data_IF_697784190274
#
_entry.id   IF_697784190274
#
_cell.length_a   1.000
_cell.length_b   1.000
_cell.length_c   1.000
_cell.angle_alpha   90.00
_cell.angle_beta   90.00
_cell.angle_gamma   90.00
#
_symmetry.space_group_name_H-M   'P 1'
#
loop_
_entity.id
_entity.type
_entity.pdbx_description
1 polymer ?
#
# COMPACT_ATOMS: atom_id res chain seq x y z
N UNK A 1 -5.33 -2.82 14.19
CA UNK A 1 -4.89 -3.97 15.19
C UNK A 1 -4.70 -5.41 15.00
N UNK A 2 -6.08 -5.39 15.36
CA UNK A 2 -7.03 -6.96 15.24
C UNK A 2 -6.77 -7.89 13.99
N UNK A 3 -6.68 -7.04 13.15
CA UNK A 3 -6.56 -7.57 11.29
C UNK A 3 -5.15 -7.98 11.57
N UNK A 4 -4.03 -7.41 12.25
CA UNK A 4 -2.61 -8.05 11.91
C UNK A 4 -2.27 -9.10 13.24
N UNK A 5 -3.12 -9.22 14.00
CA UNK A 5 -3.17 -9.98 15.09
C UNK A 5 -3.69 -11.36 14.38
N UNK A 6 -4.86 -11.19 13.87
CA UNK A 6 -5.33 -12.44 13.44
C UNK A 6 -4.63 -12.99 12.06
N UNK A 7 -3.68 -11.83 11.33
CA UNK A 7 -2.89 -12.59 10.24
C UNK A 7 -1.96 -13.43 10.70
N UNK A 8 -1.27 -12.55 11.90
CA UNK A 8 -0.10 -13.45 12.50
C UNK A 8 -0.68 -15.14 13.18
N UNK A 9 -1.67 -14.87 13.44
CA UNK A 9 -2.05 -16.19 14.05
C UNK A 9 -2.56 -17.08 13.52
N UNK A 10 -2.85 -16.46 11.84
CA UNK A 10 -3.53 -17.78 10.91
C UNK A 10 -2.64 -18.13 10.29
N UNK A 11 -1.12 -17.88 10.20
CA UNK A 11 -0.11 -17.50 9.44
C UNK A 11 0.52 -18.35 10.02
N UNK A 12 0.80 -18.49 11.26
CA UNK A 12 1.44 -19.50 12.72
C UNK A 12 1.29 -20.56 12.20
N UNK A 13 -0.71 -20.97 12.96
CA UNK A 13 -1.54 -21.67 12.81
C UNK A 13 -0.43 -22.65 11.49
N UNK A 14 -1.06 -22.14 10.61
CA UNK A 14 -0.94 -22.96 8.91
C UNK A 14 0.67 -23.41 8.97
N UNK A 15 1.82 -22.40 9.56
CA UNK A 15 2.87 -22.82 9.60
C UNK A 15 3.03 -24.34 10.45
N UNK A 16 2.86 -24.01 11.87
CA UNK A 16 2.38 -24.82 12.70
C UNK A 16 2.14 -26.59 12.35
N UNK A 17 1.19 -26.12 12.05
CA UNK A 17 0.29 -27.79 11.27
C UNK A 17 1.06 -28.13 10.03
N UNK A 18 1.55 -27.57 9.23
CA UNK A 18 2.08 -27.56 8.04
C UNK A 18 3.17 -28.57 8.14
N UNK A 19 4.23 -27.86 8.83
CA UNK A 19 5.31 -28.10 9.12
C UNK A 19 5.56 -29.15 10.64
N UNK A 20 5.01 -29.28 11.50
CA UNK A 20 5.23 -29.92 12.71
C UNK A 20 3.94 -31.16 12.44
N UNK A 21 3.02 -30.79 11.81
CA UNK A 21 2.07 -31.90 12.17
C UNK A 21 1.20 -31.94 13.03
N UNK A 22 1.31 -30.75 13.91
CA UNK A 22 0.91 -30.62 15.55
C UNK A 22 -0.94 -30.46 15.39
N UNK A 23 -1.66 -31.75 14.84
CA UNK A 23 -3.08 -32.19 15.11
C UNK A 23 -3.59 -32.07 17.04
N UNK A 24 -4.42 -30.18 16.83
CA UNK A 24 -5.17 -30.14 18.02
C UNK A 24 -6.52 -31.68 17.49
N UNK A 25 -6.65 -31.55 19.01
CA UNK A 25 -7.90 -32.65 19.14
C UNK A 25 -9.10 -32.65 17.53
N UNK A 26 -8.64 -33.65 17.03
CA UNK A 26 -9.78 -33.97 15.71
C UNK A 26 -11.32 -33.42 16.36
N UNK A 27 -11.86 -32.56 16.03
CA UNK A 27 -13.19 -32.24 16.70
C UNK A 27 -14.27 -32.56 15.31
N UNK A 28 -14.85 -33.21 15.67
CA UNK A 28 -16.06 -33.73 14.44
C UNK A 28 -16.58 -32.73 13.57
N UNK A 29 -16.66 -32.59 12.37
CA UNK A 29 -16.53 -31.68 11.01
C UNK A 29 -18.58 -30.74 11.25
N UNK A 30 -19.17 -31.68 12.01
CA UNK A 30 -20.42 -32.02 11.89
C UNK A 30 -20.89 -30.90 13.32
N UNK A 31 -19.72 -30.81 14.66
CA UNK A 31 -20.11 -30.21 15.69
C UNK A 31 -19.39 -28.91 15.32
N UNK A 32 -18.18 -29.01 14.05
CA UNK A 32 -18.05 -27.69 14.01
C UNK A 32 -18.95 -26.78 13.12
N UNK A 33 -19.38 -27.57 11.96
CA UNK A 33 -20.64 -26.55 11.37
C UNK A 33 -21.39 -26.32 12.39
N UNK A 34 -22.10 -27.09 12.82
CA UNK A 34 -23.11 -26.75 13.91
C UNK A 34 -22.98 -25.38 14.84
N UNK A 35 -21.46 -25.49 15.65
CA UNK A 35 -21.16 -24.41 16.14
C UNK A 35 -20.99 -23.03 15.48
N UNK A 36 -20.05 -23.21 14.35
CA UNK A 36 -19.50 -22.10 13.34
C UNK A 36 -20.69 -21.63 12.36
N UNK A 37 -21.26 -22.61 11.80
CA UNK A 37 -22.65 -21.99 10.97
C UNK A 37 -23.90 -21.23 11.48
N UNK A 38 -24.06 -21.30 12.74
CA UNK A 38 -24.96 -20.68 13.45
C UNK A 38 -24.27 -18.85 14.08
N UNK A 39 -22.96 -19.30 14.43
CA UNK A 39 -21.98 -17.77 14.28
C UNK A 39 -22.02 -16.87 13.43
N UNK A 40 -21.85 -17.68 11.97
CA UNK A 40 -21.38 -17.23 11.18
C UNK A 40 -22.91 -16.53 10.71
N UNK A 41 -23.61 -17.03 10.23
CA UNK A 41 -25.01 -16.32 9.97
C UNK A 41 -25.25 -15.46 11.06
N UNK A 42 -25.32 -15.30 12.31
CA UNK A 42 -25.90 -14.44 13.31
C UNK A 42 -24.68 -13.35 12.69
N UNK A 43 -23.47 -13.68 12.60
CA UNK A 43 -22.38 -12.57 12.48
C UNK A 43 -22.92 -11.68 11.01
N UNK A 44 -23.06 -12.21 10.18
CA UNK A 44 -23.38 -12.27 8.79
C UNK A 44 -24.78 -11.02 8.06
N UNK A 45 -25.70 -11.81 9.48
CA UNK A 45 -27.16 -11.30 9.86
C UNK A 45 -26.81 -9.65 10.72
N UNK A 46 -26.69 -9.91 11.23
CA UNK A 46 -26.38 -8.55 12.38
C UNK A 46 -25.58 -7.74 11.68
N UNK A 47 -24.49 -8.18 11.05
CA UNK A 47 -24.02 -7.40 10.10
C UNK A 47 -24.45 -6.48 8.94
N UNK A 48 -25.64 -7.18 7.94
CA UNK A 48 -26.20 -6.82 7.56
C UNK A 48 -27.43 -6.07 8.26
N UNK A 49 -28.07 -5.99 9.21
CA UNK A 49 -29.06 -5.74 9.77
C UNK A 49 -28.33 -4.15 10.23
N UNK A 50 -27.54 -4.01 11.13
CA UNK A 50 -26.86 -2.85 11.43
C UNK A 50 -26.20 -2.14 10.38
N UNK A 51 -26.07 -2.40 9.28
CA UNK A 51 -25.23 -1.65 8.12
C UNK A 51 -26.61 -0.87 7.48
N UNK A 52 -27.51 -1.37 7.41
CA UNK A 52 -29.10 -0.78 7.21
C UNK A 52 -29.34 0.63 8.47
N UNK A 53 -29.00 0.92 9.01
CA UNK A 53 -29.02 1.96 10.27
C UNK A 53 -27.72 2.68 10.38
N UNK A 54 -26.78 2.32 9.48
CA UNK A 54 -25.38 2.55 9.73
C UNK A 54 -24.67 3.27 8.74
N UNK A 55 -25.62 3.68 7.34
CA UNK A 55 -24.78 4.10 6.33
C UNK A 55 -24.83 5.67 6.03
N UNK A 56 -23.45 5.79 6.30
CA UNK A 56 -23.04 6.86 6.55
C UNK A 56 -22.87 7.97 5.39
N UNK A 57 -23.27 9.39 5.29
CA UNK A 57 -23.89 10.15 4.17
C UNK A 57 -22.66 10.23 3.05
N UNK A 58 -21.44 9.55 3.14
CA UNK A 58 -20.03 9.60 2.27
C UNK A 58 -20.10 8.58 1.65
N UNK A 59 -20.65 7.39 1.99
CA UNK A 59 -20.70 6.38 0.98
C UNK A 59 -21.40 6.03 0.14
N UNK A 60 -21.28 5.99 -0.93
CA UNK A 60 -22.45 5.52 -2.35
C UNK A 60 -23.67 4.53 -1.83
N UNK A 61 -24.68 5.14 -2.42
CA UNK A 61 -26.10 4.62 -2.04
C UNK A 61 -25.95 3.25 -2.29
N UNK A 62 -26.09 1.96 -1.03
CA UNK A 62 -26.31 0.73 -1.81
C UNK A 62 -24.24 -0.03 -1.58
N UNK A 63 -23.90 0.50 -1.19
CA UNK A 63 -22.36 0.23 -0.54
C UNK A 63 -22.98 -0.81 0.38
N UNK A 64 -22.12 -2.56 0.02
CA UNK A 64 -22.32 -2.99 0.95
C UNK A 64 -21.61 -3.13 1.95
N UNK A 65 -20.33 -2.45 1.80
CA UNK A 65 -18.67 -2.17 2.36
C UNK A 65 -17.46 -3.93 1.77
N UNK A 66 -17.87 -4.46 0.97
CA UNK A 66 -17.29 -5.89 1.02
C UNK A 66 -16.47 -5.17 0.08
N UNK A 67 -15.85 -3.81 -0.51
CA UNK A 67 -14.42 -3.48 -1.55
C UNK A 67 -13.47 -2.92 -0.05
N UNK A 68 -14.41 -2.35 0.91
CA UNK A 68 -13.62 -1.99 2.36
C UNK A 68 -13.26 -3.11 3.23
N UNK A 69 -13.58 -4.09 3.43
CA UNK A 69 -13.23 -5.39 3.52
C UNK A 69 -12.57 -5.66 2.94
N UNK A 70 -12.76 -6.28 1.38
CA UNK A 70 -10.93 -6.39 0.95
C UNK A 70 -9.84 -5.53 0.77
N UNK A 71 -9.79 -4.13 0.80
CA UNK A 71 -8.55 -3.32 1.03
C UNK A 71 -8.27 -3.62 2.37
N UNK A 72 -9.03 -4.07 3.36
CA UNK A 72 -8.68 -4.11 4.70
C UNK A 72 -7.87 -5.16 4.92
N UNK A 73 -8.69 -6.53 4.02
CA UNK A 73 -7.70 -7.56 3.86
C UNK A 73 -6.21 -7.75 3.26
N UNK A 74 -6.55 -6.82 1.62
CA UNK A 74 -5.34 -6.63 1.30
C UNK A 74 -4.16 -5.87 2.03
N UNK A 75 -4.21 -5.50 3.29
CA UNK A 75 -3.38 -4.28 3.99
C UNK A 75 -3.53 -4.96 4.81
N UNK A 76 -3.60 -6.24 5.49
CA UNK A 76 -3.37 -7.26 6.38
C UNK A 76 -1.81 -7.19 6.77
N UNK A 77 -1.09 -7.79 5.81
CA UNK A 77 0.61 -7.41 5.57
C UNK A 77 1.12 -6.46 5.88
N UNK A 78 0.66 -5.83 5.57
CA UNK A 78 1.34 -3.91 6.14
C UNK A 78 0.91 -3.82 7.33
N UNK A 79 0.10 -4.15 7.81
CA UNK A 79 -0.53 -3.84 9.35
C UNK A 79 0.16 -4.26 10.16
N UNK A 80 0.23 -5.86 10.05
CA UNK A 80 1.37 -6.53 10.55
C UNK A 80 2.56 -6.66 10.74
N UNK A 81 3.20 -5.97 9.52
CA UNK A 81 4.42 -5.36 9.61
C UNK A 81 4.76 -4.24 10.45
N UNK A 82 3.84 -3.25 10.31
CA UNK A 82 3.82 -2.08 11.12
C UNK A 82 3.55 -1.80 12.74
N UNK A 83 2.54 -3.24 13.09
CA UNK A 83 2.71 -3.69 14.41
C UNK A 83 3.96 -4.32 15.10
N UNK A 84 4.45 -5.11 14.34
CA UNK A 84 6.22 -5.45 14.50
C UNK A 84 6.86 -4.60 14.75
N UNK A 85 6.84 -3.63 13.98
CA UNK A 85 8.04 -2.21 13.81
C UNK A 85 7.52 -1.71 15.16
N UNK A 86 6.14 -0.97 15.44
CA UNK A 86 6.15 -0.65 16.82
C UNK A 86 6.56 -1.53 17.89
N UNK A 87 6.20 -2.80 17.81
CA UNK A 87 6.44 -3.97 19.34
C UNK A 87 8.19 -3.73 19.71
N UNK A 88 9.04 -3.54 18.05
CA UNK A 88 10.10 -4.03 18.42
C UNK A 88 11.03 -2.40 18.10
N UNK A 89 9.86 -1.55 18.01
CA UNK A 89 10.44 0.07 18.49
C UNK A 89 11.24 0.36 17.58
N UNK A 90 10.95 -0.07 16.00
CA UNK A 90 12.06 0.62 14.90
C UNK A 90 11.38 1.32 13.90
N UNK A 91 12.26 2.32 13.31
CA UNK A 91 12.13 3.67 12.91
C UNK A 91 10.99 2.98 11.88
N UNK A 92 9.79 3.93 11.41
CA UNK A 92 8.75 4.05 10.26
C UNK A 92 9.54 5.24 9.54
N UNK A 93 10.16 5.14 8.64
CA UNK A 93 10.06 6.54 8.08
C UNK A 93 9.24 7.15 7.32
N UNK A 94 8.35 8.37 8.02
CA UNK A 94 7.20 8.99 7.12
C UNK A 94 7.71 9.72 5.61
N UNK A 95 7.73 9.18 4.52
CA UNK A 95 8.59 9.95 3.42
C UNK A 95 7.28 10.92 2.89
N UNK A 96 7.16 12.09 3.30
CA UNK A 96 6.19 13.27 2.47
C UNK A 96 6.31 12.72 0.92
N UNK A 97 5.11 12.22 0.26
CA UNK A 97 5.24 11.80 -0.96
C UNK A 97 5.86 13.26 -1.86
N UNK A 98 6.88 12.83 -2.75
CA UNK A 98 7.46 14.39 -3.55
C UNK A 98 6.14 14.73 -4.54
N UNK A 99 5.43 15.99 -4.04
CA UNK A 99 4.80 16.90 -5.31
C UNK A 99 5.08 16.91 -6.73
N UNK A 100 4.80 16.05 -7.85
CA UNK A 100 5.27 16.51 -9.11
C UNK A 100 6.03 15.60 -9.59
N UNK A 101 6.18 15.61 -10.60
CA UNK A 101 6.18 14.02 -11.75
C UNK A 101 7.88 13.58 -10.90
N UNK A 102 8.61 13.37 -10.82
CA UNK A 102 9.31 13.07 -9.90
C UNK A 102 9.28 11.52 -8.56
N UNK A 103 8.22 11.13 -9.73
CA UNK A 103 7.74 9.30 -8.81
C UNK A 103 8.72 8.85 -9.43
N UNK A 104 9.48 8.11 -8.83
CA UNK A 104 10.22 6.25 -8.95
C UNK A 104 8.67 5.68 -9.53
N UNK A 105 9.17 4.83 -10.25
CA UNK A 105 8.36 3.84 -10.98
C UNK A 105 8.13 2.43 -10.03
N UNK A 106 6.72 2.31 -9.52
CA UNK A 106 6.98 1.22 -8.66
C UNK A 106 7.93 0.19 -9.50
N UNK A 107 8.57 -0.79 -8.29
CA UNK A 107 9.50 -1.84 -8.24
C UNK A 107 8.73 -3.21 -7.59
N UNK A 108 9.27 -4.35 -8.27
CA UNK A 108 8.67 -5.65 -7.17
C UNK A 108 8.75 -5.54 -5.91
N UNK A 109 9.96 -4.72 -5.47
CA UNK A 109 10.67 -4.34 -4.23
C UNK A 109 9.73 -3.60 -3.53
N UNK A 110 8.91 -2.90 -3.97
CA UNK A 110 8.13 -1.92 -3.45
C UNK A 110 6.97 -3.32 -2.55
N UNK A 111 6.57 -4.11 -2.98
CA UNK A 111 6.13 -5.37 -2.64
C UNK A 111 6.71 -6.51 -1.49
N UNK A 112 7.94 -6.18 -1.21
CA UNK A 112 8.60 -7.32 -0.23
C UNK A 112 8.08 -7.76 0.39
N UNK A 113 7.01 -6.94 1.02
CA UNK A 113 6.63 -7.46 2.94
C UNK A 113 5.22 -8.59 1.94
N UNK A 114 4.54 -8.20 0.88
CA UNK A 114 4.08 -9.31 0.76
C UNK A 114 4.56 -10.41 -0.28
N UNK A 115 5.46 -10.44 -0.93
CA UNK A 115 6.44 -11.24 -1.40
C UNK A 115 7.23 -12.09 -0.12
N UNK A 116 7.54 -11.50 1.22
CA UNK A 116 7.96 -12.26 1.91
C UNK A 116 7.09 -13.36 2.65
N UNK A 117 5.59 -12.37 2.85
CA UNK A 117 4.72 -13.29 3.65
C UNK A 117 4.21 -14.66 2.67
N UNK A 118 4.01 -14.18 1.21
CA UNK A 118 4.01 -15.25 -0.06
C UNK A 118 5.14 -15.99 -0.05
N UNK A 119 6.08 -15.74 0.38
CA UNK A 119 7.55 -16.81 0.66
C UNK A 119 7.17 -18.20 1.53
N UNK A 120 6.80 -17.44 2.72
CA UNK A 120 6.92 -18.27 3.78
C UNK A 120 5.77 -19.09 3.53
N UNK A 121 4.72 -18.26 3.24
CA UNK A 121 3.19 -19.79 3.04
C UNK A 121 3.34 -20.19 1.99
N UNK A 122 4.17 -20.54 0.60
CA UNK A 122 4.52 -21.22 -0.39
C UNK A 122 5.45 -22.48 0.71
N UNK A 123 6.56 -22.32 1.13
CA UNK A 123 7.24 -22.91 2.01
C UNK A 123 6.53 -23.90 2.95
N UNK A 124 5.79 -23.71 3.33
CA UNK A 124 4.94 -24.23 4.41
C UNK A 124 3.95 -25.22 3.66
N UNK A 125 3.26 -24.87 2.33
CA UNK A 125 2.34 -25.75 1.64
C UNK A 125 3.70 -26.73 1.13
N UNK A 126 4.92 -26.60 0.14
CA UNK A 126 5.47 -27.27 0.05
C UNK A 126 6.12 -28.05 0.91
N UNK A 127 6.46 -27.83 1.99
CA UNK A 127 6.90 -28.53 3.50
C UNK A 127 5.47 -29.88 3.76
N UNK A 128 4.51 -29.28 3.78
CA UNK A 128 3.22 -29.94 3.68
C UNK A 128 3.27 -30.88 2.63
N UNK A 129 3.32 -31.01 1.58
CA UNK A 129 3.80 -32.30 0.38
C UNK A 129 5.12 -33.24 0.93
N UNK A 130 6.01 -32.65 1.11
CA UNK A 130 6.90 -33.28 1.46
C UNK A 130 7.18 -34.30 2.64
N UNK A 131 6.40 -33.64 3.81
CA UNK A 131 6.20 -34.35 5.20
C UNK A 131 4.24 -35.03 5.23
N UNK A 132 4.06 -35.41 4.17
CA UNK A 132 2.99 -36.25 4.03
C UNK A 132 1.63 -35.55 5.45
N UNK A 133 2.16 -34.25 5.26
CA UNK A 133 0.49 -33.82 6.39
C UNK A 133 -0.31 -33.01 6.08
N UNK A 134 -1.01 -34.16 5.72
CA UNK A 134 -2.33 -34.04 4.32
C UNK A 134 -3.68 -32.87 5.20
N UNK A 135 -3.28 -32.05 6.02
CA UNK A 135 -4.67 -31.48 6.40
C UNK A 135 -4.69 -30.56 5.77
N UNK A 136 -6.37 -30.91 5.03
CA UNK A 136 -6.65 -30.10 4.11
C UNK A 136 -7.54 -28.76 4.74
N UNK A 137 -7.77 -28.75 5.45
CA UNK A 137 -8.23 -27.69 5.83
C UNK A 137 -7.10 -25.99 5.98
N UNK A 138 -6.12 -26.76 6.60
CA UNK A 138 -5.01 -26.05 6.58
C UNK A 138 -4.32 -25.70 5.41
N UNK A 139 -4.61 -26.31 4.52
CA UNK A 139 -3.89 -26.42 3.36
C UNK A 139 -4.64 -25.22 2.44
N UNK A 140 -6.17 -25.46 2.70
CA UNK A 140 -6.79 -24.01 2.04
C UNK A 140 -7.18 -22.87 2.52
N UNK A 141 -6.37 -23.15 4.22
CA UNK A 141 -6.28 -21.32 4.62
C UNK A 141 -4.80 -20.96 3.64
N UNK A 142 -4.00 -21.60 3.81
CA UNK A 142 -2.50 -21.23 3.18
C UNK A 142 -2.80 -20.81 2.16
N UNK A 143 -3.10 -21.32 1.31
CA UNK A 143 -3.44 -20.96 -0.35
C UNK A 143 -4.21 -19.64 -0.16
N UNK A 144 -5.64 -19.38 0.40
CA UNK A 144 -6.32 -18.58 0.64
C UNK A 144 -5.52 -17.47 0.72
N UNK A 145 -4.36 -17.44 1.89
CA UNK A 145 -3.51 -16.11 2.49
C UNK A 145 -2.37 -15.71 1.52
N UNK A 146 -2.16 -16.97 0.82
CA UNK A 146 -0.71 -16.89 -0.31
C UNK A 146 -1.64 -15.76 -1.29
N UNK A 147 -2.82 -16.56 -1.92
CA UNK A 147 -3.59 -15.41 -2.94
C UNK A 147 -3.65 -13.94 -2.44
N UNK A 148 -3.85 -13.72 -0.70
CA UNK A 148 -4.07 -12.45 -0.59
C UNK A 148 -3.10 -11.69 -0.83
N UNK A 149 -1.95 -12.43 -0.12
CA UNK A 149 0.00 -11.74 -0.06
C UNK A 149 0.26 -11.42 -1.71
N UNK A 150 -0.48 -12.08 -2.38
CA UNK A 150 0.06 -12.44 -4.02
C UNK A 150 -0.97 -10.67 -4.70
N UNK A 151 -1.84 -10.71 -4.20
CA UNK A 151 -3.09 -10.06 -4.89
C UNK A 151 -2.51 -8.49 -5.21
N UNK A 152 -1.43 -7.33 -4.69
CA UNK A 152 -1.03 -6.36 -4.68
C UNK A 152 0.10 -6.56 -5.95
N UNK A 153 0.55 -7.70 -5.90
CA UNK A 153 1.77 -7.85 -6.92
C UNK A 153 0.89 -8.36 -8.13
N UNK A 154 -0.23 -8.87 -8.21
CA UNK A 154 -0.89 -9.90 -9.41
C UNK A 154 -1.74 -8.25 -10.05
N UNK A 155 -1.96 -7.20 -9.13
CA UNK A 155 -2.75 -6.27 -9.73
C UNK A 155 -1.87 -5.35 -10.46
N UNK A 156 -1.01 -5.35 -9.53
CA UNK A 156 0.26 -4.31 -10.48
C UNK A 156 0.96 -5.32 -11.90
N UNK A 157 0.97 -6.26 -11.46
CA UNK A 157 1.89 -6.19 -12.63
C UNK A 157 0.52 -6.59 -14.11
N UNK A 158 -0.69 -7.08 -13.69
CA UNK A 158 -1.46 -7.02 -14.47
C UNK A 158 -2.08 -5.23 -14.77
N UNK A 159 -2.31 -4.25 -14.33
CA UNK A 159 -2.13 -2.70 -14.49
C UNK A 159 -0.94 -2.54 -15.57
N UNK A 160 0.57 -2.79 -15.43
CA UNK A 160 1.42 -2.54 -16.32
C UNK A 160 1.60 -3.98 -17.58
N UNK A 161 1.32 -5.08 -17.73
CA UNK A 161 0.90 -5.05 -18.94
C UNK A 161 -0.02 -5.00 -19.47
N UNK A 162 -1.27 -4.69 -19.14
CA UNK A 162 -2.16 -3.73 -19.90
C UNK A 162 -2.06 -2.20 -20.34
N UNK A 163 -0.71 -1.82 -19.83
CA UNK A 163 -0.47 -0.25 -20.75
C UNK A 163 0.48 -0.41 -21.26
N UNK A 164 1.64 -1.54 -21.08
CA UNK A 164 2.61 -1.92 -22.04
C UNK A 164 1.74 -1.88 -23.46
N UNK A 165 0.51 -2.97 -23.67
CA UNK A 165 -0.24 -3.72 -24.92
C UNK A 165 -0.79 -2.68 -25.16
N UNK A 166 -0.98 -1.56 -24.46
CA UNK A 166 -2.14 -0.12 -25.17
C UNK A 166 -1.06 0.68 -25.63
N UNK A 167 -0.02 0.99 -25.38
CA UNK A 167 1.28 1.74 -26.04
C UNK A 167 1.93 1.21 -27.40
N UNK A 168 1.86 -0.72 -26.99
CA UNK A 168 2.21 -1.23 -28.28
C UNK A 168 1.06 -1.05 -29.51
N UNK A 169 -0.08 -1.15 -29.07
CA UNK A 169 -1.45 -0.88 -29.87
C UNK A 169 -1.16 0.44 -30.36
N UNK A 170 -0.87 1.66 -29.62
CA UNK A 170 -1.01 2.99 -30.21
C UNK A 170 0.49 3.40 -30.59
N UNK A 171 1.60 2.47 -30.80
CA UNK A 171 2.43 2.97 -31.24
C UNK A 171 2.09 2.82 -33.23
N UNK A 172 1.71 3.93 -33.81
CA UNK A 172 1.65 3.75 -34.97
C UNK A 172 2.73 4.33 -35.04
N UNK A 173 3.81 3.93 -36.22
CA UNK A 173 5.05 4.60 -36.81
C UNK A 173 4.69 5.89 -36.90
N UNK A 174 5.45 6.17 -36.12
CA UNK A 174 5.90 7.59 -36.61
C UNK A 174 6.55 8.09 -38.03
N UNK A 175 5.44 9.02 -38.90
CA UNK A 175 6.44 9.29 -40.05
C UNK A 175 7.97 9.79 -39.89
N UNK A 176 8.68 9.28 -40.58
CA UNK A 176 10.23 9.59 -40.73
C UNK A 176 10.15 10.97 -40.92
N UNK A 177 11.23 11.58 -39.46
CA UNK A 177 11.73 13.22 -39.14
C UNK A 177 11.87 13.66 -40.98
N UNK A 178 10.87 14.13 -41.29
CA UNK A 178 10.79 15.45 -42.61
C UNK A 178 12.28 15.99 -42.13
N UNK A 179 13.46 16.35 -43.03
CA UNK A 179 14.26 16.98 -42.32
C UNK A 179 13.79 18.46 -42.63
N UNK A 180 13.81 18.94 -41.04
CA UNK A 180 13.76 20.27 -40.61
C UNK A 180 14.75 20.90 -41.59
N UNK A 181 14.20 22.19 -42.70
CA UNK A 181 15.42 23.22 -43.42
C UNK A 181 15.37 24.37 -42.25
N UNK A 182 16.61 24.46 -41.82
CA UNK A 182 16.90 25.62 -40.88
C UNK A 182 16.53 26.89 -41.54
N UNK A 183 15.26 27.39 -40.84
CA UNK A 183 14.73 28.56 -41.27
C UNK A 183 15.90 29.32 -39.93
N UNK A 184 16.48 30.60 -40.90
CA UNK A 184 17.57 31.38 -39.87
C UNK A 184 16.56 32.04 -38.87
N UNK A 185 17.49 32.12 -37.79
CA UNK A 185 16.52 32.41 -36.53
C UNK A 185 17.38 33.98 -36.29
N UNK A 186 15.65 34.97 -36.39
CA UNK A 186 15.84 36.59 -36.36
C UNK A 186 16.68 36.85 -35.37
N UNK A 187 17.86 37.80 -35.46
CA UNK A 187 18.80 38.32 -34.80
C UNK A 187 18.14 39.14 -32.95
N UNK A 188 18.37 38.92 -32.34
CA UNK A 188 17.86 39.39 -31.06
C UNK A 188 18.58 40.90 -31.48
N UNK A 189 17.09 41.27 -31.20
CA UNK A 189 17.62 43.12 -31.17
C UNK A 189 17.31 43.32 -29.68
N UNK A 190 18.83 43.76 -29.08
CA UNK A 190 19.15 44.46 -27.89
C UNK A 190 18.31 45.61 -27.73
N UNK A 191 17.03 45.38 -27.12
CA UNK A 191 16.25 46.59 -26.15
C UNK A 191 17.16 47.23 -25.50
N UNK A 192 17.62 48.39 -25.59
CA UNK A 192 19.11 49.51 -24.51
C UNK A 192 17.45 50.13 -23.55
N UNK A 193 17.73 49.92 -22.29
CA UNK A 193 17.29 50.48 -21.03
C UNK A 193 18.25 51.72 -20.80
N UNK A 194 17.19 52.69 -21.56
CA UNK A 194 18.18 53.81 -20.64
C UNK A 194 17.70 53.98 -19.64
N UNK A 195 18.96 54.23 -18.52
CA UNK A 195 19.18 54.39 -17.11
C UNK A 195 18.99 56.04 -16.64
N UNK A 196 17.80 56.60 -16.77
CA UNK A 196 17.54 57.91 -16.34
C UNK A 196 18.31 58.04 -14.48
N UNK A 197 18.78 58.60 -13.97
CA UNK A 197 19.39 58.76 -13.03
C UNK A 197 18.95 60.25 -12.32
N UNK A 198 17.99 60.01 -11.61
CA UNK A 198 16.98 61.14 -11.09
C UNK A 198 18.00 61.48 -9.39
N UNK A 199 18.59 62.29 -9.40
CA UNK A 199 19.88 62.59 -8.08
C UNK A 199 18.53 63.53 -7.39
N UNK A 200 18.63 63.00 -5.88
CA UNK A 200 18.52 64.12 -4.67
C UNK A 200 18.03 63.52 -3.22
N UNK A 201 18.27 63.73 -2.17
CA UNK A 201 19.82 64.03 -1.60
C UNK A 201 19.55 63.36 -0.08
N UNK A 202 20.36 63.15 0.15
CA UNK A 202 20.71 62.30 1.86
C UNK A 202 20.57 63.01 2.76
N UNK A 203 19.50 62.94 4.05
CA UNK A 203 19.85 63.58 4.82
C UNK A 203 19.56 62.67 6.03
N UNK A 204 20.73 62.69 7.15
CA UNK A 204 21.70 61.91 7.97
C UNK A 204 20.59 61.71 9.18
N UNK A 205 21.07 60.55 9.94
CA UNK A 205 20.98 60.09 11.79
C UNK A 205 20.09 59.72 12.43
N UNK A 206 20.69 58.94 13.06
CA UNK A 206 20.86 58.54 14.41
C UNK A 206 19.75 56.87 14.32
N UNK A 207 20.26 55.90 14.77
CA UNK A 207 20.48 55.25 16.46
C UNK A 207 19.62 54.46 17.58
N UNK A 208 19.02 53.38 17.67
CA UNK A 208 19.02 52.76 18.51
C UNK A 208 18.51 51.29 18.43
N UNK A 209 18.99 50.33 18.53
CA UNK A 209 18.58 49.32 20.18
C UNK A 209 18.00 48.13 19.58
N UNK A 210 17.79 46.89 19.82
CA UNK A 210 18.63 46.56 20.97
C UNK A 210 18.45 44.74 20.67
N UNK A 211 19.20 44.18 20.37
CA UNK A 211 19.70 42.36 21.54
C UNK A 211 18.36 41.77 22.02
N UNK A 212 19.09 40.29 21.84
CA UNK A 212 18.79 39.48 22.63
C UNK A 212 17.27 38.96 22.33
N UNK A 213 16.72 37.63 22.65
CA UNK A 213 17.08 36.84 23.44
C UNK A 213 16.77 35.28 23.00
N UNK A 214 17.18 34.35 23.16
CA UNK A 214 16.88 32.86 23.17
C UNK A 214 16.54 32.36 24.39
N UNK A 215 15.45 31.74 24.77
CA UNK A 215 15.40 30.49 25.47
C UNK A 215 14.78 29.41 25.39
N UNK A 216 15.10 28.40 26.04
CA UNK A 216 14.99 27.38 26.44
C UNK A 216 14.19 26.79 27.64
N UNK A 217 13.37 26.19 27.63
CA UNK A 217 12.79 25.20 28.72
C UNK A 217 11.69 24.81 28.54
N UNK A 218 10.74 23.88 28.72
CA UNK A 218 11.27 22.86 29.93
C UNK A 218 10.24 22.44 30.49
N UNK A 219 9.52 21.35 30.85
CA UNK A 219 9.02 20.38 31.36
C UNK A 219 8.31 18.95 30.90
#
# INVERSE_FOLDING_TARGET
PMTAVNWLLGVGSCVLFLWFGASGTQVAASIWLMLYSDAAALQIGLYLWNRRHNVSPHEPEGSGGLAGMAMSALSAPIYLKSLGSAVLRTDGRFVVTPKGGQVSPDRLLTFRIHLSWAAVLLSSLAASVHLDHTHVAMRTWAALGLAISLSPVAVWAWTEWQDRRTRARSAVPAPAPTPVQEQPLPEPTFVTTTTTTTSAPATSSASAGTTATTTAGGN
#
